data_IF_388978429067
#
_entry.id   IF_388978429067
#
_cell.length_a   1.000
_cell.length_b   1.000
_cell.length_c   1.000
_cell.angle_alpha   90.00
_cell.angle_beta   90.00
_cell.angle_gamma   90.00
#
_symmetry.space_group_name_H-M   'P 1'
#
loop_
_entity.id
_entity.type
_entity.pdbx_description
1 polymer ?
#
# COMPACT_ATOMS: atom_id res chain seq x y z
N UNK A 1 12.89 -12.39 -2.56
CA UNK A 1 11.75 -12.36 -1.42
C UNK A 1 11.71 -13.44 -0.22
N UNK A 2 12.26 -12.42 0.64
CA UNK A 2 13.03 -13.39 1.92
C UNK A 2 12.78 -12.70 3.11
N UNK A 3 12.39 -10.97 3.26
CA UNK A 3 12.16 -10.33 4.05
C UNK A 3 10.81 -10.94 5.09
N UNK A 4 9.97 -11.23 4.57
CA UNK A 4 8.73 -11.57 5.14
C UNK A 4 8.40 -12.46 6.53
N UNK A 5 10.03 -13.64 6.42
CA UNK A 5 10.00 -14.89 7.13
C UNK A 5 10.60 -14.02 8.50
N UNK A 6 11.07 -12.63 8.54
CA UNK A 6 11.84 -12.48 9.63
C UNK A 6 11.00 -11.09 10.23
N UNK A 7 10.35 -10.56 10.24
CA UNK A 7 9.42 -9.61 10.56
C UNK A 7 7.74 -9.99 11.32
N UNK A 8 7.81 -9.24 12.46
CA UNK A 8 7.02 -9.65 13.80
C UNK A 8 6.12 -8.43 13.34
N UNK A 9 5.79 -7.73 12.25
CA UNK A 9 5.63 -6.26 12.15
C UNK A 9 6.35 -5.71 10.43
N UNK A 10 4.53 -5.01 9.42
CA UNK A 10 4.84 -4.79 8.50
C UNK A 10 4.08 -3.47 8.65
N UNK A 11 4.41 -2.29 7.19
CA UNK A 11 3.91 -0.91 7.36
C UNK A 11 3.56 -1.07 5.80
N UNK A 12 2.06 -1.34 5.43
CA UNK A 12 2.04 -1.53 4.14
C UNK A 12 1.47 -0.11 3.36
N UNK A 13 2.13 0.47 2.32
CA UNK A 13 1.93 1.91 1.86
C UNK A 13 1.38 1.40 0.74
N UNK A 14 -0.50 2.24 0.72
CA UNK A 14 -1.27 2.35 -0.37
C UNK A 14 -1.42 3.28 -1.27
N UNK A 15 -2.01 3.18 -2.00
CA UNK A 15 -2.26 4.31 -3.08
C UNK A 15 -3.51 4.31 -4.20
N UNK A 16 -4.15 5.33 -4.14
CA UNK A 16 -5.00 5.20 -5.00
C UNK A 16 -4.64 4.68 -6.41
N UNK A 17 -5.38 3.78 -7.00
CA UNK A 17 -4.96 3.60 -9.09
C UNK A 17 -4.35 4.52 -9.93
N UNK A 18 -5.53 5.92 -9.77
CA UNK A 18 -5.82 7.18 -10.40
C UNK A 18 -4.53 7.45 -10.24
N UNK A 19 -3.68 7.84 -8.96
CA UNK A 19 -2.28 8.51 -8.57
C UNK A 19 -1.32 7.72 -9.08
N UNK A 20 -1.31 6.22 -8.65
CA UNK A 20 -0.42 4.91 -9.24
C UNK A 20 0.16 5.20 -10.21
N UNK A 21 -1.33 4.86 -11.38
CA UNK A 21 -0.90 4.96 -13.08
C UNK A 21 0.28 5.81 -13.02
N UNK A 22 -0.19 6.89 -13.10
CA UNK A 22 0.54 8.04 -13.90
C UNK A 22 2.49 8.30 -13.65
N UNK A 23 2.23 7.39 -11.98
CA UNK A 23 3.71 6.97 -11.59
C UNK A 23 4.51 5.86 -11.91
N UNK A 24 3.64 5.04 -12.56
CA UNK A 24 4.35 3.72 -12.92
C UNK A 24 4.35 4.32 -14.92
N UNK A 25 3.62 4.81 -15.54
CA UNK A 25 3.99 5.17 -16.53
C UNK A 25 5.42 6.09 -16.88
N UNK A 26 5.19 6.76 -15.67
CA UNK A 26 6.48 8.06 -15.92
C UNK A 26 8.02 7.13 -15.79
N UNK A 27 7.55 5.86 -14.88
CA UNK A 27 8.82 4.84 -14.81
C UNK A 27 9.22 3.51 -16.56
N UNK A 28 8.61 4.23 -17.28
CA UNK A 28 8.72 3.44 -18.44
C UNK A 28 8.36 1.82 -18.48
N UNK A 29 7.37 1.84 -17.59
CA UNK A 29 6.57 0.30 -17.51
C UNK A 29 6.12 0.33 -18.60
N UNK A 30 5.70 -1.04 -19.30
CA UNK A 30 5.04 -1.39 -19.81
C UNK A 30 3.12 -1.26 -19.69
N UNK A 31 2.24 -1.19 -21.47
CA UNK A 31 1.07 -1.36 -20.29
C UNK A 31 0.62 -2.48 -19.44
N UNK A 32 1.18 -3.54 -19.91
CA UNK A 32 0.70 -4.81 -19.29
C UNK A 32 0.80 -5.10 -18.22
N UNK A 33 2.17 -4.69 -17.40
CA UNK A 33 2.68 -4.07 -16.60
C UNK A 33 1.94 -2.92 -15.49
N UNK A 34 1.65 -2.12 -16.10
CA UNK A 34 1.44 -1.15 -15.48
C UNK A 34 -0.08 -1.28 -14.76
N UNK A 35 -0.79 -2.52 -15.66
CA UNK A 35 -2.34 -2.95 -15.33
C UNK A 35 -2.11 -4.13 -14.10
N UNK A 36 -1.53 -5.22 -14.19
CA UNK A 36 -1.10 -6.01 -13.29
C UNK A 36 -0.75 -5.37 -11.71
N UNK A 37 0.34 -4.06 -12.22
CA UNK A 37 0.39 -3.30 -10.55
C UNK A 37 -1.04 -2.47 -9.98
N UNK A 38 -1.84 -2.21 -10.67
CA UNK A 38 -3.03 -1.45 -10.29
C UNK A 38 -4.03 -2.56 -10.03
N UNK A 39 -4.15 -3.83 -11.19
CA UNK A 39 -4.97 -4.74 -10.27
C UNK A 39 -4.73 -5.33 -9.01
N UNK A 40 -3.40 -5.51 -8.75
CA UNK A 40 -2.85 -5.60 -7.63
C UNK A 40 -3.13 -4.84 -6.11
N UNK A 41 -3.03 -3.16 -6.85
CA UNK A 41 -3.59 -2.67 -5.86
C UNK A 41 -5.14 -2.56 -5.11
N UNK A 42 -5.83 -2.79 -6.36
CA UNK A 42 -6.98 -2.63 -5.97
C UNK A 42 -7.35 -3.88 -5.35
N UNK A 43 -6.92 -5.45 -5.73
CA UNK A 43 -7.68 -6.35 -4.80
C UNK A 43 -6.57 -6.41 -3.95
N UNK A 44 -6.09 -5.25 -3.21
CA UNK A 44 -5.16 -5.59 -1.40
C UNK A 44 -3.99 -6.61 -1.69
N UNK A 45 -3.48 -6.92 -2.59
CA UNK A 45 -2.63 -8.37 -3.03
C UNK A 45 -1.41 -8.16 -1.99
N UNK A 46 -1.05 -7.25 -1.80
CA UNK A 46 0.55 -6.74 -0.88
C UNK A 46 0.21 -6.75 0.54
N UNK A 47 -1.54 -6.01 0.74
CA UNK A 47 -1.95 -5.89 1.65
C UNK A 47 -2.30 -7.61 2.97
N UNK A 48 -2.91 -8.63 2.11
CA UNK A 48 -3.27 -9.68 2.16
C UNK A 48 -2.38 -10.40 2.43
N UNK A 49 -1.15 -9.95 1.93
CA UNK A 49 0.19 -11.50 1.49
C UNK A 49 0.68 -10.51 3.19
N UNK A 50 0.76 -9.42 3.43
CA UNK A 50 1.69 -8.86 4.53
C UNK A 50 0.75 -9.08 5.74
N UNK A 51 -0.81 -9.28 5.93
CA UNK A 51 -1.38 -10.09 6.80
C UNK A 51 -0.91 -11.13 6.90
N UNK A 52 -1.19 -12.18 5.98
CA UNK A 52 -0.74 -13.58 6.07
C UNK A 52 0.02 -13.50 6.77
N UNK A 53 1.45 -12.93 6.65
CA UNK A 53 3.34 -13.33 6.97
C UNK A 53 3.19 -12.24 8.24
N UNK A 54 2.63 -11.70 8.78
CA UNK A 54 3.17 -10.93 9.86
C UNK A 54 2.35 -10.54 10.72
N UNK A 55 2.52 -10.88 11.95
CA UNK A 55 1.39 -10.72 13.12
C UNK A 55 0.92 -9.36 13.47
N UNK A 56 1.58 -8.45 13.15
CA UNK A 56 1.26 -7.04 13.00
C UNK A 56 1.31 -6.42 11.75
N UNK A 57 0.52 -5.65 11.52
CA UNK A 57 0.56 -4.74 10.03
C UNK A 57 0.01 -3.12 10.28
N UNK A 58 0.61 -2.55 10.17
CA UNK A 58 -0.59 -1.17 9.79
C UNK A 58 -0.21 -0.76 8.21
N UNK A 59 -1.53 -0.08 7.96
CA UNK A 59 -1.85 0.13 6.38
C UNK A 59 -1.75 1.94 6.58
N UNK A 60 -0.93 2.44 5.45
CA UNK A 60 -1.25 4.21 5.70
C UNK A 60 -1.69 4.63 4.42
N UNK A 61 -2.82 4.78 3.67
CA UNK A 61 -3.19 5.60 2.43
C UNK A 61 -1.99 6.67 2.41
N UNK A 62 -1.37 6.85 1.20
CA UNK A 62 -0.41 7.88 0.96
C UNK A 62 -1.01 8.77 -0.08
N UNK A 63 -1.91 8.82 -0.84
CA UNK A 63 -2.96 9.65 -1.85
C UNK A 63 -2.94 10.78 -0.79
N UNK A 64 -2.46 12.09 -1.63
CA UNK A 64 -2.39 13.61 -1.69
C UNK A 64 -1.15 14.03 -0.20
N UNK A 65 -0.76 12.67 -0.13
CA UNK A 65 0.20 12.85 1.29
C UNK A 65 1.68 13.14 0.06
N UNK A 66 1.88 14.31 1.13
CA UNK A 66 3.67 14.32 0.87
C UNK A 66 5.01 13.27 1.47
N UNK A 67 5.63 13.14 1.05
CA UNK A 67 6.88 12.05 1.75
C UNK A 67 7.39 12.39 2.88
N UNK A 68 7.58 13.54 3.68
CA UNK A 68 7.62 14.22 4.70
C UNK A 68 6.43 13.77 5.82
N UNK A 69 4.60 14.03 5.41
CA UNK A 69 3.93 13.68 6.43
C UNK A 69 3.79 12.12 6.40
N UNK A 70 4.14 11.19 5.31
CA UNK A 70 4.00 9.60 5.40
C UNK A 70 5.03 9.12 6.29
N UNK A 71 6.94 9.86 6.55
CA UNK A 71 7.75 9.46 7.17
C UNK A 71 7.25 9.86 8.51
N UNK A 72 6.27 11.09 9.13
CA UNK A 72 5.83 11.20 9.86
C UNK A 72 4.77 10.21 10.92
N UNK A 73 4.14 9.69 10.03
CA UNK A 73 3.09 8.65 10.01
C UNK A 73 3.72 7.32 10.73
N UNK A 74 5.00 7.01 9.60
CA UNK A 74 5.65 6.10 10.82
C UNK A 74 6.02 6.07 11.72
N UNK A 75 6.62 7.04 11.43
CA UNK A 75 7.42 7.26 12.94
C UNK A 75 6.49 7.16 13.93
N UNK A 76 5.17 7.67 14.33
CA UNK A 76 4.32 7.92 14.92
C UNK A 76 3.84 6.38 15.22
N UNK A 77 3.90 5.89 13.97
CA UNK A 77 3.14 4.22 14.10
C UNK A 77 4.29 3.22 14.90
N UNK A 78 5.60 3.67 14.38
CA UNK A 78 6.81 2.80 15.60
C UNK A 78 6.98 3.55 16.96
N UNK A 79 6.59 4.32 16.74
CA UNK A 79 6.56 4.73 18.56
C UNK A 79 5.20 4.17 19.39
N UNK A 80 4.20 3.64 18.53
CA UNK A 80 3.11 3.46 19.21
C UNK A 80 2.03 4.34 19.40
N UNK A 81 1.94 5.33 18.95
CA UNK A 81 1.54 7.17 18.98
C UNK A 81 0.06 7.16 18.30
N UNK A 82 0.42 6.42 17.08
CA UNK A 82 -0.56 5.88 15.83
C UNK A 82 -0.69 4.55 15.47
N UNK A 83 -1.61 3.77 15.39
CA UNK A 83 -2.19 2.59 15.22
C UNK A 83 -3.43 2.73 13.70
N UNK A 84 -2.90 2.01 12.60
CA UNK A 84 -3.75 1.95 11.42
C UNK A 84 -3.58 0.62 11.11
N UNK A 85 -5.22 -0.22 11.50
CA UNK A 85 -5.29 -1.74 11.46
C UNK A 85 -5.23 -1.73 9.63
N UNK A 86 -5.08 -3.15 8.84
CA UNK A 86 -5.15 -3.11 8.02
C UNK A 86 -6.90 -2.93 7.22
N UNK A 87 -7.09 -2.83 6.41
CA UNK A 87 -8.47 -2.78 5.48
C UNK A 87 -9.10 -1.60 5.92
N UNK A 88 -8.73 -0.51 5.64
CA UNK A 88 -9.39 0.96 6.10
C UNK A 88 -9.35 1.50 4.25
N UNK A 89 -8.63 0.76 3.53
CA UNK A 89 -9.01 1.48 2.16
C UNK A 89 -9.59 0.18 1.10
N UNK A 90 -10.49 0.82 0.17
CA UNK A 90 -11.28 0.10 -0.64
C UNK A 90 -11.17 0.89 -1.99
N UNK A 91 -10.30 0.16 -3.06
CA UNK A 91 -10.16 0.87 -4.38
C UNK A 91 -10.89 0.02 -5.04
N UNK A 92 -11.48 -1.14 -4.66
CA UNK A 92 -12.31 -2.14 -5.81
C UNK A 92 -13.66 -1.08 -6.42
N UNK A 93 -14.04 -0.41 -5.74
CA UNK A 93 -14.98 0.10 -6.19
C UNK A 93 -14.46 1.63 -7.30
N UNK A 94 -13.51 2.13 -7.20
CA UNK A 94 -12.67 3.04 -7.55
C UNK A 94 -12.34 2.42 -9.21
N UNK A 95 -11.69 1.58 -9.29
CA UNK A 95 -10.95 0.59 -10.05
C UNK A 95 -12.01 -0.37 -11.16
N UNK A 96 -13.56 -0.69 -10.39
CA UNK A 96 -14.15 -1.36 -11.34
C UNK A 96 -15.32 0.00 -12.18
N UNK A 97 -15.07 0.96 -11.56
CA UNK A 97 -16.30 2.30 -12.04
C UNK A 97 -17.47 2.46 -11.91
N UNK A 98 -17.58 2.33 -10.88
CA UNK A 98 -18.90 2.19 -10.67
C UNK A 98 -19.44 3.22 -9.59
#
# INVERSE_FOLDING_TARGET
HFSHHFADWSIVLRLSPSALQPRLEARGYSRAKVKENLEAEALDVILVEAVEMCPRVDEIDTTGRSAEEVAGMIRDIVEGRLHLPPGQVDWLEDFLGR
#
